data_IF_934723482274
#
_entry.id   IF_934723482274
#
_cell.length_a   1.000
_cell.length_b   1.000
_cell.length_c   1.000
_cell.angle_alpha   90.00
_cell.angle_beta   90.00
_cell.angle_gamma   90.00
#
_symmetry.space_group_name_H-M   'P 1'
#
loop_
_entity.id
_entity.type
_entity.pdbx_description
1 polymer ?
#
# COMPACT_ATOMS: atom_id res chain seq x y z
N UNK A 1 -5.79 -16.99 0.21
CA UNK A 1 -5.78 -16.01 1.33
C UNK A 1 -4.74 -16.06 2.35
N UNK A 2 -3.77 -14.78 2.11
CA UNK A 2 -2.85 -15.20 3.72
C UNK A 2 -3.41 -14.49 4.58
N UNK A 3 -3.15 -14.88 5.79
CA UNK A 3 -4.11 -14.19 6.67
C UNK A 3 -3.01 -12.81 7.94
N UNK A 4 -1.82 -13.15 7.11
CA UNK A 4 -0.68 -11.96 7.15
C UNK A 4 -0.75 -10.23 6.32
N UNK A 5 -1.51 -10.70 5.00
CA UNK A 5 -2.23 -9.72 4.62
C UNK A 5 -2.73 -8.27 5.31
N UNK A 6 -3.88 -9.14 6.60
CA UNK A 6 -5.08 -8.52 7.74
C UNK A 6 -4.27 -7.41 8.19
N UNK A 7 -4.92 -6.14 8.29
CA UNK A 7 -4.15 -5.29 9.18
C UNK A 7 -4.28 -6.11 10.62
N UNK A 8 -3.56 -6.01 11.89
CA UNK A 8 -3.50 -6.76 12.97
C UNK A 8 -4.45 -6.02 14.35
N UNK A 9 -4.37 -4.69 13.82
CA UNK A 9 -5.00 -3.76 14.64
C UNK A 9 -4.96 -2.22 13.62
N UNK A 10 -5.82 -1.12 14.73
CA UNK A 10 -5.99 -0.36 13.82
C UNK A 10 -5.40 0.78 14.39
N UNK A 11 -4.14 0.83 15.14
CA UNK A 11 -2.92 2.29 15.69
C UNK A 11 -2.43 1.94 14.32
N UNK A 12 -1.61 3.19 13.80
CA UNK A 12 -0.25 3.14 13.29
C UNK A 12 -0.87 2.82 11.75
N UNK A 13 -2.00 2.62 10.69
CA UNK A 13 -2.54 1.85 9.61
C UNK A 13 -1.46 3.18 8.76
N UNK A 14 -1.00 2.22 7.38
CA UNK A 14 -0.58 3.16 6.63
C UNK A 14 -0.55 2.42 5.35
N UNK A 15 -0.89 3.18 4.09
CA UNK A 15 -1.21 2.26 3.30
C UNK A 15 -0.44 2.65 1.57
N UNK A 16 0.37 1.67 1.17
CA UNK A 16 1.08 1.94 0.15
C UNK A 16 0.92 2.81 -0.91
N UNK A 17 1.92 3.65 -1.28
CA UNK A 17 1.90 5.39 -1.97
C UNK A 17 1.55 4.20 -3.50
N UNK A 18 1.83 3.27 -3.99
CA UNK A 18 1.91 2.58 -5.22
C UNK A 18 0.40 1.83 -5.48
N UNK A 19 -0.11 0.98 -4.40
CA UNK A 19 -1.23 -0.47 -4.38
C UNK A 19 -2.18 -0.12 -3.65
N UNK A 20 -1.76 1.27 -2.59
CA UNK A 20 -3.37 1.74 -1.27
C UNK A 20 -3.22 0.08 -0.99
N UNK A 21 -3.00 -0.90 -0.80
CA UNK A 21 -2.52 -1.82 0.36
C UNK A 21 -2.38 -1.19 1.51
N UNK A 22 -3.41 -1.28 2.71
CA UNK A 22 -3.39 -1.07 4.25
C UNK A 22 -2.78 -2.16 4.96
N UNK A 23 -1.74 -1.67 5.99
CA UNK A 23 -1.27 -2.42 7.11
C UNK A 23 -0.99 -1.62 8.24
N UNK A 24 -0.81 -2.74 9.07
CA UNK A 24 -0.12 -1.88 10.94
C UNK A 24 1.77 -1.91 10.19
N UNK A 25 1.49 -0.64 10.37
CA UNK A 25 2.91 -0.16 10.93
C UNK A 25 2.69 0.20 12.62
N UNK A 26 4.23 -0.27 13.48
CA UNK A 26 4.28 0.32 14.26
C UNK A 26 5.36 1.08 14.88
N UNK A 27 5.17 2.40 16.07
CA UNK A 27 6.39 3.25 16.51
C UNK A 27 7.44 2.55 17.27
N UNK A 28 6.84 1.26 17.81
CA UNK A 28 7.64 0.42 19.06
C UNK A 28 8.40 -1.04 18.77
N UNK A 29 9.41 -1.38 19.13
CA UNK A 29 10.07 -2.32 19.37
C UNK A 29 9.05 -3.82 19.04
N UNK A 30 8.20 -3.38 20.08
CA UNK A 30 7.52 -4.78 20.52
C UNK A 30 6.14 -5.32 19.61
N UNK A 31 6.08 -5.08 18.39
CA UNK A 31 4.87 -5.37 17.96
C UNK A 31 5.50 -5.42 15.88
N UNK A 32 4.80 -6.47 15.28
CA UNK A 32 5.49 -6.73 14.05
C UNK A 32 4.82 -5.21 13.14
N UNK A 33 5.73 -4.34 12.55
CA UNK A 33 5.67 -3.74 11.62
C UNK A 33 5.41 -4.25 9.89
N UNK A 34 4.47 -4.48 9.92
CA UNK A 34 3.75 -5.53 8.67
C UNK A 34 4.20 -5.10 7.16
N UNK A 35 4.61 -4.03 6.98
CA UNK A 35 5.81 -3.09 5.79
C UNK A 35 7.08 -3.89 6.04
N UNK A 36 7.79 -3.51 7.59
CA UNK A 36 8.90 -3.79 8.15
C UNK A 36 9.47 -5.11 7.19
N UNK A 37 8.48 -5.83 8.06
CA UNK A 37 8.53 -7.32 8.49
C UNK A 37 8.48 -7.98 7.16
N UNK A 38 7.08 -7.94 5.99
CA UNK A 38 7.55 -8.70 5.31
C UNK A 38 7.16 -7.84 3.50
N UNK A 39 7.29 -6.73 3.70
CA UNK A 39 7.15 -5.55 2.37
C UNK A 39 5.55 -5.50 2.10
N UNK A 40 5.59 -4.84 1.22
CA UNK A 40 4.48 -4.66 0.33
C UNK A 40 3.92 -6.45 -0.29
N UNK A 41 3.05 -6.76 -0.34
CA UNK A 41 2.41 -8.25 -0.74
C UNK A 41 2.61 -7.95 -1.90
N UNK A 42 2.00 -6.71 -2.86
CA UNK A 42 1.86 -6.50 -4.28
C UNK A 42 3.29 -5.74 -5.12
N UNK A 43 4.04 -5.09 -4.03
CA UNK A 43 5.05 -4.56 -5.11
C UNK A 43 6.32 -4.40 -4.26
N UNK A 44 6.78 -5.24 -3.11
CA UNK A 44 7.81 -5.12 -2.77
C UNK A 44 8.77 -5.43 -3.32
N UNK A 45 8.57 -6.82 -4.59
CA UNK A 45 9.26 -6.76 -5.61
C UNK A 45 10.12 -5.38 -6.63
N UNK A 46 9.42 -4.41 -6.61
CA UNK A 46 10.02 -3.25 -6.88
C UNK A 46 10.59 -2.25 -5.80
N UNK A 47 9.04 -2.04 -5.05
CA UNK A 47 9.73 -1.13 -3.81
C UNK A 47 10.52 -1.42 -2.59
N UNK A 48 11.14 -2.63 -2.16
CA UNK A 48 12.41 -3.18 -1.66
C UNK A 48 12.11 -2.48 -0.41
N UNK A 49 11.04 -2.47 0.41
CA UNK A 49 10.86 -1.88 1.93
C UNK A 49 10.99 -3.00 2.90
N UNK A 50 10.92 -4.23 2.57
CA UNK A 50 10.85 -5.32 3.44
C UNK A 50 12.52 -4.93 4.41
N UNK A 51 13.05 -5.18 5.41
CA UNK A 51 13.99 -5.09 6.49
C UNK A 51 14.34 -3.12 6.33
N UNK A 52 13.20 -2.65 5.68
CA UNK A 52 14.02 -1.22 5.42
C UNK A 52 13.05 0.00 5.77
N UNK A 53 12.81 0.13 7.22
CA UNK A 53 12.16 0.71 7.84
C UNK A 53 11.88 2.68 7.68
N UNK A 54 12.73 3.30 7.18
CA UNK A 54 12.97 4.27 6.01
C UNK A 54 12.33 4.21 4.84
N UNK A 55 12.53 3.13 3.94
CA UNK A 55 11.57 2.84 2.94
C UNK A 55 10.38 2.79 3.07
N UNK A 56 9.86 2.02 3.98
CA UNK A 56 8.76 1.88 4.62
C UNK A 56 8.21 3.61 4.35
N UNK A 57 8.69 4.44 5.20
CA UNK A 57 8.17 5.70 5.63
C UNK A 57 8.06 6.53 4.31
N UNK A 58 8.87 6.27 3.26
CA UNK A 58 9.09 6.81 2.19
C UNK A 58 7.72 6.24 0.96
N UNK A 59 8.08 5.25 0.89
CA UNK A 59 6.45 4.28 0.00
C UNK A 59 5.50 4.17 0.61
N UNK A 60 4.65 4.36 1.41
CA UNK A 60 3.73 4.50 2.67
C UNK A 60 3.00 5.57 2.83
N UNK A 61 1.69 6.00 3.52
CA UNK A 61 0.99 7.58 3.95
C UNK A 61 0.29 6.63 5.40
N UNK A 62 0.61 7.39 6.13
CA UNK A 62 -0.44 7.26 7.64
C UNK A 62 -1.44 7.86 7.20
N UNK A 63 -1.73 8.79 5.82
CA UNK A 63 -2.63 9.96 5.63
C UNK A 63 -3.58 9.29 4.24
N UNK A 64 -4.66 8.80 4.47
CA UNK A 64 -5.69 8.05 4.51
C UNK A 64 -6.95 7.99 4.37
N UNK A 65 -8.17 7.90 3.12
CA UNK A 65 -9.40 7.82 3.64
C UNK A 65 -9.97 6.65 3.11
N UNK A 66 -10.61 6.19 4.34
CA UNK A 66 -12.11 4.93 3.96
C UNK A 66 -11.16 3.51 4.13
N UNK A 67 -11.75 2.62 3.81
CA UNK A 67 -10.87 1.22 4.05
C UNK A 67 -12.01 -0.08 3.04
N UNK A 68 -11.46 -0.46 2.45
CA UNK A 68 -11.70 -1.58 1.66
C UNK A 68 -11.43 -3.45 1.60
N UNK A 69 -12.14 -4.30 2.48
CA UNK A 69 -11.58 -5.57 2.37
C UNK A 69 -12.15 -6.03 1.09
N UNK A 70 -10.43 -6.40 0.36
CA UNK A 70 -11.10 -7.16 -1.13
C UNK A 70 -10.64 -8.10 -1.17
N UNK A 71 -11.59 -8.66 -1.38
CA UNK A 71 -11.53 -10.73 -0.86
C UNK A 71 -11.46 -11.37 -2.33
N UNK A 72 -12.14 -10.64 -3.52
CA UNK A 72 -12.14 -11.15 -4.90
C UNK A 72 -11.95 -10.51 -5.72
N UNK A 73 -10.54 -9.37 -6.36
CA UNK A 73 -10.27 -8.66 -6.65
C UNK A 73 -10.98 -8.85 -8.34
N UNK A 74 -10.74 -9.70 -9.11
CA UNK A 74 -10.92 -10.49 -10.13
C UNK A 74 -12.42 -10.21 -10.81
N UNK A 75 -13.34 -10.56 -9.61
CA UNK A 75 -15.00 -10.51 -9.70
C UNK A 75 -15.00 -9.32 -8.66
N UNK A 76 -15.00 -8.21 -8.84
CA UNK A 76 -15.25 -7.02 -8.54
C UNK A 76 -15.48 -6.08 -8.72
N UNK A 77 -16.78 -5.21 -9.08
CA UNK A 77 -16.63 -3.63 -9.55
C UNK A 77 -15.92 -2.53 -8.74
N UNK A 78 -15.74 -2.76 -7.12
CA UNK A 78 -15.00 -2.06 -6.42
C UNK A 78 -13.60 -2.16 -7.14
N UNK A 79 -13.01 -3.24 -7.20
CA UNK A 79 -11.78 -3.45 -7.33
C UNK A 79 -11.45 -3.14 -8.99
N UNK A 80 -12.45 -3.02 -10.07
CA UNK A 80 -12.12 -2.37 -11.26
C UNK A 80 -12.11 -0.81 -10.82
N UNK A 81 -13.14 -0.08 -10.19
CA UNK A 81 -12.97 0.77 -9.82
C UNK A 81 -11.69 1.79 -9.39
N UNK A 82 -11.40 1.42 -8.17
CA UNK A 82 -10.06 1.23 -7.44
C UNK A 82 -8.81 0.81 -8.24
N UNK A 83 -8.64 0.43 -9.50
CA UNK A 83 -7.45 -0.04 -9.94
C UNK A 83 -6.46 -0.76 -9.19
N UNK A 84 -7.59 -1.89 -8.48
CA UNK A 84 -6.74 -3.13 -7.87
C UNK A 84 -7.49 -4.22 -7.89
N UNK A 85 -7.55 -4.54 -9.20
CA UNK A 85 -8.24 -6.15 -9.77
C UNK A 85 -7.13 -7.42 -9.96
N UNK A 86 -5.98 -6.67 -10.10
CA UNK A 86 -4.83 -7.44 -10.32
C UNK A 86 -3.79 -7.49 -8.75
N UNK A 87 -4.05 -7.53 -8.05
CA UNK A 87 -3.98 -7.06 -6.40
C UNK A 87 -4.48 -8.62 -6.11
N UNK A 88 -3.59 -8.63 -5.06
CA UNK A 88 -4.01 -10.13 -3.56
C UNK A 88 -5.10 -9.64 -3.25
N UNK A 89 -5.77 -10.11 -2.57
CA UNK A 89 -7.29 -10.47 -1.95
C UNK A 89 -6.35 -9.12 -0.37
N UNK A 90 -6.66 -8.19 0.08
CA UNK A 90 -6.27 -8.04 1.66
C UNK A 90 -7.18 -6.06 1.64
N UNK A 91 -6.98 -5.40 2.45
CA UNK A 91 -7.34 -4.69 2.66
C UNK A 91 -6.74 -3.44 2.05
N UNK A 92 -7.42 -2.19 1.17
CA UNK A 92 -6.57 -0.74 0.59
C UNK A 92 -7.93 0.09 1.12
N UNK A 93 -7.12 1.12 0.60
CA UNK A 93 -7.90 2.35 0.86
C UNK A 93 -8.78 3.15 0.31
N UNK A 94 -9.32 3.88 0.22
CA UNK A 94 -10.04 4.69 -1.00
C UNK A 94 -9.14 5.18 -2.13
N UNK A 95 -8.67 6.27 -1.01
CA UNK A 95 -7.61 7.37 -1.40
C UNK A 95 -6.87 7.24 -0.43
N UNK A 96 -5.26 7.57 -0.96
CA UNK A 96 -4.47 7.78 -0.40
C UNK A 96 -3.26 9.12 -0.58
N UNK A 97 -3.26 9.77 0.75
CA UNK A 97 -2.76 11.42 0.59
C UNK A 97 -1.22 11.05 0.12
N UNK A 98 -0.55 11.51 -0.54
CA UNK A 98 0.84 11.56 -0.64
C UNK A 98 1.35 11.31 -1.82
N UNK A 99 2.35 11.20 -2.07
CA UNK A 99 3.38 11.02 -3.42
C UNK A 99 4.38 10.20 -3.50
N UNK A 100 4.94 8.89 -4.18
CA UNK A 100 6.00 9.04 -4.38
C UNK A 100 7.47 9.54 -4.15
N UNK A 101 8.45 9.70 -3.60
CA UNK A 101 10.04 10.57 -3.96
C UNK A 101 9.75 9.99 -5.62
N UNK A 102 10.63 11.12 -6.24
CA UNK A 102 10.71 11.07 -7.80
C UNK A 102 11.74 10.22 -8.21
N UNK A 103 12.61 10.14 -6.78
CA UNK A 103 13.30 8.67 -7.48
C UNK A 103 12.84 7.56 -7.44
N UNK A 104 11.90 7.59 -6.90
CA UNK A 104 11.51 5.59 -6.87
C UNK A 104 10.64 5.92 -7.89
N UNK A 105 10.22 7.18 -8.26
CA UNK A 105 9.14 6.99 -9.56
C UNK A 105 9.99 6.46 -10.65
N UNK A 106 11.03 7.40 -10.99
CA UNK A 106 12.09 6.99 -12.26
C UNK A 106 12.80 5.49 -12.21
N UNK A 107 12.49 5.15 -11.17
CA UNK A 107 13.22 3.36 -11.30
C UNK A 107 12.38 2.06 -11.60
N UNK A 108 11.21 3.11 -10.68
CA UNK A 108 9.51 2.03 -11.47
C UNK A 108 9.72 1.93 -12.55
N UNK A 109 9.42 3.34 -13.27
CA UNK A 109 9.64 3.69 -14.83
C UNK A 109 10.68 2.87 -15.43
N UNK A 110 12.16 2.97 -15.06
CA UNK A 110 12.82 2.08 -15.91
C UNK A 110 12.74 0.91 -16.07
N UNK A 111 12.18 0.07 -14.91
CA UNK A 111 11.28 -1.23 -14.73
C UNK A 111 10.31 -1.48 -15.49
N UNK A 112 10.11 -0.80 -16.33
CA UNK A 112 8.69 -0.64 -16.51
C UNK A 112 7.25 -0.42 -16.20
N UNK A 113 7.39 -0.03 -14.85
CA UNK A 113 6.03 0.17 -14.23
C UNK A 113 5.70 2.09 -14.10
N UNK A 114 3.98 1.91 -14.85
CA UNK A 114 4.03 2.83 -14.73
C UNK A 114 3.25 3.59 -13.11
N UNK A 115 3.66 4.87 -12.66
CA UNK A 115 3.13 5.13 -11.05
C UNK A 115 1.76 5.94 -11.67
N UNK A 116 0.89 5.89 -11.03
CA UNK A 116 -0.09 6.89 -11.06
C UNK A 116 -0.75 6.85 -9.09
N UNK A 117 -0.94 8.34 -9.29
CA UNK A 117 -1.43 8.69 -7.97
C UNK A 117 -2.71 7.63 -7.52
N UNK A 118 -2.54 7.48 -6.35
CA UNK A 118 -3.76 6.56 -5.20
C UNK A 118 -4.65 7.78 -4.27
N UNK A 119 -4.24 9.21 -4.50
CA UNK A 119 -4.72 10.42 -4.24
C UNK A 119 -6.04 10.37 -5.24
N UNK A 120 -7.50 9.79 -4.49
CA UNK A 120 -8.54 9.57 -5.48
C UNK A 120 -10.24 10.93 -5.00
N UNK A 121 -9.30 11.72 -4.43
CA UNK A 121 -10.13 12.93 -3.59
C UNK A 121 -10.46 13.80 -4.34
N UNK A 122 -11.53 14.37 -4.49
CA UNK A 122 -11.59 15.45 -5.10
C UNK A 122 -11.21 16.81 -4.35
N UNK A 123 -10.21 17.31 -5.34
CA UNK A 123 -9.66 18.82 -4.79
C UNK A 123 -10.58 20.02 -5.63
N UNK A 124 -10.96 20.80 -4.22
CA UNK A 124 -11.94 22.09 -4.75
C UNK A 124 -10.85 22.90 -5.01
#
# INVERSE_FOLDING_TARGET
MALETVPKDLRHLRACLLCSLVKVTVEDLVTIDQFEYDGCDNCDAYLQMKGNREMVYDCTSSSFDGIIAMMSPEDSWVSKWQRVSNFKPGVYAVSVTGRLPQGIVRELKSRGVAYKSRDTAIKT
#
